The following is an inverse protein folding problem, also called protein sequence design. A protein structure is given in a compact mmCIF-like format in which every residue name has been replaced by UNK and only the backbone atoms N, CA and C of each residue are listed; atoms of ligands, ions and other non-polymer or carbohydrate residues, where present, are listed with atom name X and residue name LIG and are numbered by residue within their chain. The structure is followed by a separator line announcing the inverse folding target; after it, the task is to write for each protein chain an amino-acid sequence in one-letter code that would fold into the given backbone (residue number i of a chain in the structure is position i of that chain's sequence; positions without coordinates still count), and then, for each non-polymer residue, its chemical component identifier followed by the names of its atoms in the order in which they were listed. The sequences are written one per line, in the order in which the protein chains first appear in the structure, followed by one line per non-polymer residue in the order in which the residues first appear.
data_IF_084399973716
#
_entry.id   IF_084399973716
#
_cell.length_a   1.000
_cell.length_b   1.000
_cell.length_c   1.000
_cell.angle_alpha   90.00
_cell.angle_beta   90.00
_cell.angle_gamma   90.00
#
_symmetry.space_group_name_H-M   'P 1'
#
loop_
_entity.id
_entity.type
_entity.pdbx_description
1 polymer ?
#
# COMPACT_ATOMS: atom_id res chain seq x y z
N UNK A 1 -19.73 -12.23 -26.41
CA UNK A 1 -18.45 -13.01 -26.09
C UNK A 1 -17.35 -12.13 -25.68
N UNK A 2 -17.47 -11.95 -24.30
CA UNK A 2 -16.24 -11.52 -23.76
C UNK A 2 -15.21 -12.44 -22.80
N UNK A 3 -13.73 -13.16 -23.73
CA UNK A 3 -13.08 -13.68 -23.54
C UNK A 3 -12.65 -13.02 -22.18
N UNK A 4 -12.79 -13.51 -20.36
CA UNK A 4 -12.06 -12.63 -19.61
C UNK A 4 -10.61 -13.04 -19.44
N UNK A 5 -9.64 -12.08 -19.82
CA UNK A 5 -7.69 -12.14 -19.80
C UNK A 5 -7.99 -12.02 -18.01
N UNK A 6 -7.77 -13.57 -17.29
CA UNK A 6 -7.56 -13.72 -16.15
C UNK A 6 -6.27 -13.54 -16.40
N UNK A 7 -5.68 -12.37 -15.20
CA UNK A 7 -4.05 -12.47 -15.07
C UNK A 7 -3.39 -13.79 -15.35
N UNK A 8 -2.42 -13.52 -16.06
CA UNK A 8 -1.19 -14.36 -16.75
C UNK A 8 -0.40 -14.83 -15.22
N UNK A 9 -1.05 -16.03 -14.68
CA UNK A 9 -0.26 -16.56 -13.62
C UNK A 9 0.49 -17.67 -14.05
N UNK A 10 1.74 -16.93 -14.72
CA UNK A 10 2.95 -17.65 -14.86
C UNK A 10 2.94 -18.40 -13.62
N UNK A 11 3.06 -19.73 -14.26
CA UNK A 11 2.99 -21.47 -13.57
C UNK A 11 4.90 -20.87 -12.64
N UNK A 12 4.88 -20.50 -11.69
CA UNK A 12 6.13 -20.30 -11.01
C UNK A 12 6.45 -22.30 -10.10
N UNK A 13 7.37 -22.72 -10.60
CA UNK A 13 7.52 -24.37 -10.73
C UNK A 13 7.42 -24.51 -9.30
N UNK A 14 5.78 -24.62 -8.72
CA UNK A 14 5.69 -24.47 -7.08
C UNK A 14 5.72 -26.23 -7.32
N UNK A 15 6.27 -26.81 -6.24
CA UNK A 15 6.16 -28.17 -5.68
C UNK A 15 5.19 -28.67 -5.70
N UNK A 16 5.28 -29.93 -5.82
CA UNK A 16 2.59 -30.34 -5.34
C UNK A 16 3.50 -31.01 -4.39
N UNK A 17 2.62 -31.07 -2.98
CA UNK A 17 3.06 -31.43 -1.84
C UNK A 17 1.53 -32.24 -2.08
N UNK A 18 1.64 -33.88 -1.84
CA UNK A 18 0.44 -34.80 -1.22
C UNK A 18 -0.46 -34.20 0.05
N UNK A 19 -1.68 -34.85 -0.04
CA UNK A 19 -1.93 -34.60 1.25
C UNK A 19 -1.98 -35.48 1.91
N UNK A 20 -1.09 -35.48 3.05
CA UNK A 20 -1.05 -36.63 4.27
C UNK A 20 -2.48 -37.21 4.67
N UNK A 21 -2.14 -38.65 4.44
CA UNK A 21 -2.88 -39.77 4.92
C UNK A 21 -3.00 -40.35 5.93
N UNK A 22 -1.91 -39.35 6.74
CA UNK A 22 -2.42 -39.53 8.62
C UNK A 22 -3.45 -38.86 8.88
N UNK A 23 -4.90 -39.17 9.67
CA UNK A 23 -5.17 -38.48 10.51
C UNK A 23 -4.84 -38.44 11.83
N UNK A 24 -4.54 -36.83 12.24
CA UNK A 24 -5.35 -35.88 12.12
C UNK A 24 -5.51 -34.62 11.11
N UNK A 25 -4.22 -34.95 10.66
CA UNK A 25 -3.59 -34.10 9.18
C UNK A 25 -4.30 -33.99 8.26
N UNK A 26 -4.74 -35.32 8.01
CA UNK A 26 -5.35 -35.15 6.86
C UNK A 26 -7.03 -34.08 6.69
N UNK A 27 -7.86 -34.15 7.79
CA UNK A 27 -9.05 -33.78 7.82
C UNK A 27 -8.71 -31.67 8.11
N UNK A 28 -7.63 -31.93 8.49
CA UNK A 28 -6.65 -30.44 8.95
C UNK A 28 -6.47 -29.71 7.72
N UNK A 29 -5.85 -30.59 6.72
CA UNK A 29 -5.62 -29.88 5.32
C UNK A 29 -7.18 -29.82 4.28
N UNK A 30 -7.93 -31.57 4.38
CA UNK A 30 -9.06 -30.80 3.72
C UNK A 30 -10.29 -29.52 4.31
N UNK A 31 -10.19 -29.25 5.61
CA UNK A 31 -10.51 -27.94 6.20
C UNK A 31 -9.79 -26.21 5.60
N UNK A 32 -8.86 -26.80 5.55
CA UNK A 32 -7.71 -25.80 5.09
C UNK A 32 -8.39 -25.76 3.44
N UNK A 33 -8.04 -26.55 2.68
CA UNK A 33 -8.57 -26.51 1.24
C UNK A 33 -10.50 -26.33 0.79
N UNK A 34 -10.85 -26.12 2.02
CA UNK A 34 -12.88 -26.06 2.09
C UNK A 34 -13.25 -27.41 1.27
N UNK A 35 -12.93 -28.80 1.47
CA UNK A 35 -13.49 -29.70 0.55
C UNK A 35 -13.60 -30.88 1.63
N UNK A 36 -14.82 -31.49 1.68
CA UNK A 36 -14.77 -32.67 2.32
C UNK A 36 -14.62 -33.94 1.59
N UNK A 37 -14.21 -34.80 2.36
CA UNK A 37 -14.20 -36.50 1.32
C UNK A 37 -15.46 -37.20 1.24
N UNK A 38 -16.13 -37.08 0.15
CA UNK A 38 -17.49 -37.61 0.20
C UNK A 38 -17.61 -38.25 -1.22
N UNK A 39 -18.81 -38.57 -1.63
CA UNK A 39 -19.02 -38.95 -3.00
C UNK A 39 -18.25 -38.00 -3.56
N UNK A 40 -18.29 -36.58 -4.33
CA UNK A 40 -18.38 -35.91 -5.13
C UNK A 40 -16.40 -35.47 -4.66
N UNK A 41 -16.00 -35.69 -3.91
CA UNK A 41 -14.43 -35.42 -3.81
C UNK A 41 -13.60 -36.23 -2.91
N UNK A 42 -13.13 -37.00 -3.45
CA UNK A 42 -12.26 -38.18 -2.56
C UNK A 42 -10.39 -37.97 -3.09
N UNK A 43 -9.94 -37.79 -1.95
CA UNK A 43 -8.20 -37.58 -1.85
C UNK A 43 -7.80 -38.85 -2.57
N UNK A 44 -7.31 -38.63 -3.72
CA UNK A 44 -6.33 -39.61 -4.32
C UNK A 44 -5.39 -39.06 -4.41
N UNK A 45 -3.81 -40.09 -4.62
CA UNK A 45 -2.82 -39.48 -5.06
C UNK A 45 -2.25 -38.46 -5.91
N UNK A 46 -3.46 -38.22 -6.39
CA UNK A 46 -3.40 -37.02 -7.76
C UNK A 46 -3.73 -35.59 -7.06
N UNK A 47 -4.57 -35.72 -6.14
CA UNK A 47 -5.28 -34.50 -4.77
C UNK A 47 -3.65 -33.97 -4.53
N UNK A 48 -2.89 -33.03 -5.11
CA UNK A 48 -1.96 -32.45 -4.56
C UNK A 48 -2.32 -30.62 -4.32
N UNK A 49 -1.36 -30.47 -3.57
CA UNK A 49 -1.34 -29.09 -3.33
C UNK A 49 -0.32 -28.06 -3.64
N UNK A 50 0.10 -26.81 -4.27
CA UNK A 50 1.07 -26.35 -4.28
C UNK A 50 1.68 -25.95 -3.06
N UNK A 51 3.13 -25.69 -3.43
CA UNK A 51 4.51 -25.00 -2.22
C UNK A 51 4.11 -24.06 -1.61
N UNK A 52 2.97 -22.84 -2.34
CA UNK A 52 2.67 -21.61 -2.16
C UNK A 52 1.69 -21.38 -1.09
N UNK A 53 1.31 -22.39 -0.56
CA UNK A 53 -0.12 -22.61 -0.19
C UNK A 53 0.32 -22.68 1.44
N UNK A 54 1.48 -23.40 1.86
CA UNK A 54 2.27 -23.43 3.22
C UNK A 54 3.18 -22.39 3.11
N UNK A 55 3.39 -21.88 4.79
CA UNK A 55 4.78 -20.68 4.69
C UNK A 55 5.73 -20.98 4.93
N UNK A 56 6.73 -20.44 4.61
CA UNK A 56 8.28 -20.24 3.92
C UNK A 56 8.87 -20.59 5.67
N UNK A 57 9.29 -21.35 5.87
CA UNK A 57 9.84 -22.25 6.69
C UNK A 57 9.41 -23.41 7.26
N UNK A 58 8.28 -24.05 6.87
CA UNK A 58 7.49 -25.53 6.72
C UNK A 58 8.34 -26.33 5.72
N UNK A 59 9.10 -25.63 4.08
CA UNK A 59 9.13 -25.96 3.37
C UNK A 59 10.72 -26.70 2.89
N UNK A 60 11.21 -27.37 4.22
CA UNK A 60 12.93 -27.35 3.68
C UNK A 60 12.58 -28.92 3.93
N UNK A 61 12.23 -29.44 2.72
CA UNK A 61 12.51 -30.97 1.95
C UNK A 61 11.65 -31.85 2.93
N UNK A 62 10.69 -32.51 1.74
CA UNK A 62 10.23 -33.62 2.04
C UNK A 62 9.01 -33.89 3.32
N UNK A 63 7.62 -34.17 3.23
CA UNK A 63 7.04 -34.13 3.47
C UNK A 63 6.96 -34.34 5.08
N UNK A 64 7.35 -33.50 5.75
CA UNK A 64 6.55 -33.36 7.31
C UNK A 64 5.59 -33.47 7.75
N UNK A 65 5.05 -35.35 8.03
CA UNK A 65 3.92 -35.77 8.61
C UNK A 65 3.33 -34.60 9.85
N UNK A 66 2.48 -33.86 9.51
CA UNK A 66 1.98 -32.79 10.76
C UNK A 66 2.10 -31.35 9.76
N UNK A 67 2.03 -31.02 8.34
CA UNK A 67 2.55 -29.67 7.93
C UNK A 67 1.11 -29.41 7.27
N UNK A 68 0.20 -28.49 7.65
CA UNK A 68 -1.03 -27.86 7.20
C UNK A 68 -1.00 -26.99 6.63
N UNK A 69 -1.70 -26.74 5.15
CA UNK A 69 -2.04 -25.64 4.37
C UNK A 69 -2.47 -24.45 4.65
N UNK A 70 -1.71 -23.31 4.87
CA UNK A 70 -2.19 -21.85 6.13
C UNK A 70 -2.65 -20.58 4.89
N UNK A 71 -1.85 -20.79 3.43
CA UNK A 71 -1.94 -19.86 3.22
C UNK A 71 -2.95 -19.73 2.05
N UNK A 72 -4.20 -19.70 2.10
CA UNK A 72 -5.11 -19.33 0.71
C UNK A 72 -5.72 -18.15 0.64
N UNK A 73 -6.09 -17.49 -0.50
CA UNK A 73 -7.11 -16.37 -0.43
C UNK A 73 -8.30 -16.17 0.03
N UNK A 74 -8.94 -17.01 0.58
CA UNK A 74 -10.04 -16.66 0.81
C UNK A 74 -9.87 -16.71 2.81
N UNK A 75 -8.45 -16.78 3.20
CA UNK A 75 -7.94 -16.71 4.46
C UNK A 75 -7.91 -15.37 4.90
N UNK A 76 -8.66 -14.48 4.36
CA UNK A 76 -8.39 -13.16 4.60
C UNK A 76 -8.95 -12.55 6.03
N UNK A 77 -8.09 -12.75 7.09
CA UNK A 77 -7.70 -12.07 8.29
C UNK A 77 -7.32 -13.17 9.47
N UNK A 78 -6.15 -13.26 10.19
CA UNK A 78 -5.69 -14.02 11.18
C UNK A 78 -6.86 -13.38 11.89
N UNK A 79 -7.66 -14.51 12.88
CA UNK A 79 -8.92 -14.34 13.68
C UNK A 79 -8.24 -13.26 14.63
N UNK A 80 -9.08 -11.65 14.48
CA UNK A 80 -8.76 -10.97 15.50
C UNK A 80 -8.93 -11.46 16.58
N UNK A 81 -7.41 -11.23 17.51
CA UNK A 81 -7.80 -11.84 19.08
C UNK A 81 -8.63 -10.93 19.89
N UNK A 82 -10.01 -11.86 19.57
CA UNK A 82 -11.12 -11.37 20.10
C UNK A 82 -11.07 -11.27 21.78
N UNK A 83 -11.28 -10.58 22.22
CA UNK A 83 -11.29 -10.20 23.83
C UNK A 83 -11.43 -11.99 24.41
N UNK A 84 -11.17 -12.88 25.52
CA UNK A 84 -11.55 -14.14 25.99
C UNK A 84 -12.97 -13.52 26.56
N UNK A 85 -13.82 -14.69 26.36
CA UNK A 85 -15.33 -14.01 26.71
C UNK A 85 -14.97 -13.70 28.15
N UNK A 86 -15.79 -12.53 28.63
CA UNK A 86 -15.72 -11.95 29.45
C UNK A 86 -16.12 -12.85 30.80
N UNK A 87 -15.89 -12.97 31.44
CA UNK A 87 -16.40 -13.62 33.21
C UNK A 87 -17.26 -13.01 33.40
N UNK A 88 -18.57 -13.68 33.29
CA UNK A 88 -19.56 -13.39 33.73
C UNK A 88 -19.68 -13.29 35.44
N UNK A 89 -19.56 -12.24 36.12
CA UNK A 89 -19.51 -12.36 37.88
C UNK A 89 -21.13 -12.08 37.97
N UNK A 90 -21.91 -13.55 38.80
CA UNK A 90 -22.72 -12.96 39.51
C UNK A 90 -22.85 -11.75 40.49
N UNK A 91 -23.73 -11.23 40.51
CA UNK A 91 -24.25 -9.82 41.37
C UNK A 91 -24.36 -10.34 42.39
N UNK A 92 -23.49 -9.58 43.46
CA UNK A 92 -23.63 -9.25 44.98
C UNK A 92 -24.14 -7.63 45.00
N UNK A 93 -24.78 -6.77 45.35
CA UNK A 93 -25.45 -5.73 45.95
C UNK A 93 -24.24 -4.94 46.53
N UNK A 94 -23.62 -3.81 46.11
CA UNK A 94 -24.16 -2.48 46.96
C UNK A 94 -23.84 -1.13 46.57
N UNK A 95 -24.78 -0.53 46.37
CA UNK A 95 -24.54 1.38 46.49
C UNK A 95 -23.84 2.09 45.95
N UNK A 96 -24.19 3.37 45.20
CA UNK A 96 -23.91 4.57 45.57
C UNK A 96 -22.33 5.14 45.05
N UNK A 97 -22.33 5.81 44.02
CA UNK A 97 -22.49 7.27 44.02
C UNK A 97 -21.27 7.46 43.02
N UNK A 98 -21.59 8.71 42.33
CA UNK A 98 -20.96 9.48 41.06
C UNK A 98 -19.49 9.46 40.62
N UNK A 99 -19.77 9.64 39.64
CA UNK A 99 -18.81 11.18 38.96
C UNK A 99 -19.18 11.04 37.50
N UNK A 100 -19.37 12.32 37.14
CA UNK A 100 -19.36 12.35 35.37
C UNK A 100 -17.55 13.05 35.08
N UNK A 101 -17.28 13.06 34.50
CA UNK A 101 -17.02 14.03 32.97
C UNK A 101 -16.03 13.50 31.95
N UNK A 102 -16.71 13.38 30.47
CA UNK A 102 -15.97 14.02 29.37
C UNK A 102 -15.44 15.14 29.51
N UNK A 103 -14.41 15.13 28.41
CA UNK A 103 -13.78 16.15 27.84
C UNK A 103 -12.55 15.43 26.40
N UNK A 104 -13.07 16.05 25.61
CA UNK A 104 -12.42 15.98 24.15
C UNK A 104 -10.81 17.17 24.24
N UNK A 105 -9.78 16.94 23.48
CA UNK A 105 -9.33 18.09 22.70
C UNK A 105 -9.32 18.89 21.21
N UNK A 106 -9.10 19.72 22.11
CA UNK A 106 -9.12 20.53 20.36
C UNK A 106 -8.08 21.32 20.07
N UNK A 107 -7.67 21.51 19.12
CA UNK A 107 -6.56 21.81 17.86
C UNK A 107 -5.39 23.07 18.02
N UNK A 108 -4.47 23.06 18.32
CA UNK A 108 -3.78 23.66 17.39
C UNK A 108 -2.34 23.74 16.76
N UNK A 109 -2.77 24.83 16.10
CA UNK A 109 -2.09 24.81 14.28
C UNK A 109 -0.74 25.70 14.38
N UNK A 110 -0.13 25.94 14.20
CA UNK A 110 1.22 27.44 14.12
C UNK A 110 1.94 27.36 12.58
N UNK A 111 1.51 27.91 11.77
CA UNK A 111 2.24 28.90 10.59
C UNK A 111 3.23 29.85 10.84
N UNK A 112 4.34 29.66 10.27
CA UNK A 112 5.83 30.40 10.29
C UNK A 112 5.57 30.73 8.81
N UNK A 113 5.65 31.70 8.33
CA UNK A 113 5.76 32.57 6.80
C UNK A 113 7.75 32.89 6.74
N UNK A 114 7.82 33.39 5.39
CA UNK A 114 8.63 34.34 5.07
C UNK A 114 8.87 34.36 3.68
N UNK A 115 8.24 35.72 2.94
CA UNK A 115 8.73 35.48 1.35
C UNK A 115 9.80 36.66 1.46
N UNK A 116 10.65 36.24 0.60
CA UNK A 116 11.36 37.41 0.34
C UNK A 116 12.12 37.57 -1.65
N UNK A 117 11.91 38.19 -1.99
CA UNK A 117 12.61 38.44 -3.35
C UNK A 117 13.39 39.00 -3.36
N UNK A 118 14.51 38.67 -4.61
CA UNK A 118 15.35 39.85 -5.19
C UNK A 118 15.87 39.45 -6.50
N UNK A 119 15.46 40.06 -7.75
CA UNK A 119 16.38 39.72 -9.23
C UNK A 119 17.56 41.17 -8.99
N UNK A 120 18.38 40.53 -9.77
CA UNK A 120 18.50 41.70 -11.00
C UNK A 120 20.02 41.68 -11.31
N UNK A 121 20.04 41.33 -12.59
CA UNK A 121 21.16 41.62 -13.93
C UNK A 121 22.81 41.75 -13.60
N UNK A 122 23.63 41.10 -14.56
CA UNK A 122 24.48 40.84 -14.74
C UNK A 122 25.20 42.04 -16.01
N UNK A 123 26.65 42.06 -15.33
CA UNK A 123 27.82 42.63 -16.51
C UNK A 123 27.78 44.76 -16.27
N UNK A 124 29.11 44.63 -15.38
CA UNK A 124 30.16 45.15 -16.21
C UNK A 124 31.46 45.09 -15.08
N UNK A 125 32.67 44.80 -15.88
CA UNK A 125 33.94 44.89 -16.63
C UNK A 125 34.48 45.60 -14.88
N UNK A 126 35.58 45.31 -14.31
CA UNK A 126 36.91 45.99 -13.67
C UNK A 126 38.03 45.95 -14.35
N UNK A 127 38.71 47.36 -14.80
CA UNK A 127 40.02 47.51 -15.31
C UNK A 127 41.13 46.89 -14.83
N UNK A 128 41.89 46.42 -15.47
CA UNK A 128 42.78 45.65 -15.63
C UNK A 128 43.98 46.85 -14.31
N UNK A 129 44.66 46.45 -13.09
CA UNK A 129 45.82 46.49 -12.77
C UNK A 129 47.03 45.70 -13.84
N UNK A 130 48.19 46.78 -14.26
CA UNK A 130 49.36 46.32 -14.85
C UNK A 130 50.20 45.79 -13.44
N UNK A 131 50.27 44.67 -13.26
CA UNK A 131 51.64 44.13 -12.49
C UNK A 131 52.38 43.38 -13.14
N UNK A 132 53.46 43.75 -13.30
CA UNK A 132 54.73 43.38 -14.18
C UNK A 132 55.27 42.82 -12.50
N UNK A 133 55.11 41.13 -12.09
CA UNK A 133 55.55 40.41 -11.21
C UNK A 133 56.27 39.31 -12.02
N UNK A 134 57.66 39.64 -12.22
CA UNK A 134 58.60 38.74 -12.42
C UNK A 134 58.47 37.45 -11.43
N UNK A 135 57.96 36.60 -12.04
CA UNK A 135 58.05 35.29 -10.86
C UNK A 135 58.81 33.99 -11.75
N UNK A 136 59.69 33.68 -10.57
CA UNK A 136 61.16 32.75 -11.01
C UNK A 136 60.25 31.53 -11.69
N UNK A 137 60.70 30.87 -11.25
CA UNK A 137 61.04 29.58 -12.31
C UNK A 137 61.52 28.60 -10.65
N UNK A 138 60.24 28.22 -10.38
CA UNK A 138 60.07 26.59 -9.29
C UNK A 138 58.85 26.56 -8.47
N UNK A 139 57.81 26.07 -9.32
CA UNK A 139 56.44 25.52 -8.68
C UNK A 139 55.25 24.87 -9.73
N UNK A 140 56.25 24.27 -10.72
CA UNK A 140 55.26 23.50 -11.65
C UNK A 140 54.66 22.14 -10.94
N UNK A 141 54.86 21.54 -10.57
CA UNK A 141 54.43 19.95 -9.76
C UNK A 141 53.21 20.43 -8.69
N UNK A 142 53.26 21.62 -8.20
CA UNK A 142 51.69 21.76 -6.98
C UNK A 142 51.01 21.80 -7.55
N UNK A 143 50.80 22.71 -8.55
CA UNK A 143 49.55 23.01 -9.13
C UNK A 143 48.68 21.64 -10.03
N UNK A 144 49.52 21.00 -10.78
CA UNK A 144 49.22 19.95 -11.66
C UNK A 144 47.88 18.90 -10.48
N UNK A 145 49.08 18.40 -8.87
CA UNK A 145 48.08 17.69 -8.04
C UNK A 145 46.73 18.39 -7.71
N UNK A 146 46.59 19.46 -7.87
CA UNK A 146 45.58 20.38 -6.76
C UNK A 146 44.61 20.12 -8.46
N UNK A 147 45.04 20.44 -9.60
CA UNK A 147 43.71 20.07 -10.83
C UNK A 147 43.50 18.71 -10.85
N UNK A 148 44.22 18.16 -10.69
CA UNK A 148 43.97 16.72 -10.74
C UNK A 148 42.95 16.21 -9.56
N UNK A 149 43.07 16.73 -8.18
CA UNK A 149 42.25 16.65 -7.14
C UNK A 149 40.70 17.17 -7.46
N UNK A 150 40.89 18.65 -8.02
CA UNK A 150 39.34 18.92 -8.59
C UNK A 150 38.90 18.34 -9.54
N UNK A 151 39.44 17.52 -10.72
CA UNK A 151 38.63 17.12 -11.56
C UNK A 151 38.08 15.64 -11.18
N UNK A 152 38.54 15.12 -10.21
CA UNK A 152 38.19 13.96 -9.16
C UNK A 152 37.42 14.41 -8.68
N UNK A 153 37.30 15.16 -7.73
CA UNK A 153 35.86 15.95 -7.48
C UNK A 153 34.84 15.97 -8.44
N UNK A 154 35.04 16.60 -9.22
CA UNK A 154 34.19 17.51 -10.23
C UNK A 154 33.19 15.73 -10.61
N UNK A 155 34.34 14.88 -11.43
CA UNK A 155 34.03 14.01 -11.80
C UNK A 155 32.99 12.65 -10.62
N UNK A 156 33.09 12.90 -9.80
CA UNK A 156 32.45 12.31 -8.19
C UNK A 156 31.15 12.88 -8.37
N UNK A 157 31.10 14.19 -7.97
CA UNK A 157 29.82 15.18 -8.37
C UNK A 157 28.99 14.79 -9.58
N UNK A 158 30.03 14.75 -10.93
CA UNK A 158 28.64 14.68 -11.88
C UNK A 158 27.79 13.43 -11.99
N UNK A 159 28.93 12.06 -11.47
CA UNK A 159 28.80 10.71 -10.91
C UNK A 159 27.40 10.90 -10.43
N UNK A 160 27.60 11.41 -9.22
CA UNK A 160 26.20 11.55 -8.08
C UNK A 160 24.96 12.31 -8.48
N UNK A 161 25.37 13.23 -9.67
CA UNK A 161 24.04 13.90 -10.20
C UNK A 161 23.44 13.34 -11.35
N UNK A 162 23.89 12.63 -12.02
CA UNK A 162 23.86 11.72 -12.92
C UNK A 162 22.58 10.32 -12.25
N UNK A 163 23.35 10.05 -10.76
CA UNK A 163 22.96 8.80 -10.11
C UNK A 163 21.18 9.41 -9.38
N UNK A 164 21.51 10.61 -9.42
CA UNK A 164 20.20 11.41 -8.62
C UNK A 164 19.25 11.92 -9.93
N UNK A 165 19.48 12.31 -10.94
CA UNK A 165 18.48 12.52 -12.12
C UNK A 165 18.07 11.29 -12.39
N UNK A 166 18.41 10.18 -12.66
CA UNK A 166 17.84 8.90 -13.21
C UNK A 166 17.19 8.21 -11.64
N UNK A 167 17.20 8.28 -10.59
CA UNK A 167 16.21 7.72 -9.89
C UNK A 167 15.17 9.00 -9.44
N UNK A 168 15.01 10.26 -9.97
CA UNK A 168 14.30 11.69 -10.06
C UNK A 168 12.60 10.87 -11.42
N UNK A 169 14.20 10.37 -12.32
CA UNK A 169 12.96 9.87 -13.45
C UNK A 169 12.24 8.59 -13.06
N UNK A 170 13.00 7.79 -12.35
CA UNK A 170 12.54 6.56 -12.12
C UNK A 170 10.84 7.30 -10.91
N UNK A 171 11.39 7.95 -10.10
CA UNK A 171 10.12 7.79 -8.91
C UNK A 171 8.93 8.61 -10.00
N UNK A 172 9.48 9.33 -10.71
CA UNK A 172 8.12 10.36 -11.83
C UNK A 172 7.79 9.49 -12.74
N UNK A 173 7.91 7.85 -13.04
CA UNK A 173 7.62 7.20 -13.71
C UNK A 173 6.70 6.39 -12.81
N UNK A 174 7.52 5.63 -11.78
CA UNK A 174 6.68 4.84 -10.27
C UNK A 174 4.88 5.95 -9.80
N UNK A 175 5.17 7.09 -9.50
CA UNK A 175 4.18 7.87 -9.56
C UNK A 175 3.31 8.16 -10.46
N UNK A 176 4.16 8.05 -11.38
CA UNK A 176 2.81 8.50 -12.77
C UNK A 176 2.25 6.93 -12.87
N UNK A 177 2.50 5.86 -12.91
CA UNK A 177 1.77 4.61 -12.89
C UNK A 177 1.13 4.02 -11.62
N UNK A 178 1.01 4.36 -10.43
CA UNK A 178 0.78 3.99 -9.01
C UNK A 178 -0.52 5.00 -9.73
N UNK A 179 -0.62 6.55 -9.99
CA UNK A 179 -1.86 7.55 -10.14
C UNK A 179 -2.88 6.67 -11.04
N UNK A 180 -1.90 6.32 -12.03
CA UNK A 180 -2.89 5.16 -13.45
C UNK A 180 -3.80 3.94 -12.65
N UNK A 181 -3.10 3.60 -11.44
CA UNK A 181 -3.49 2.07 -11.03
C UNK A 181 -4.56 2.80 -10.35
N UNK A 182 -4.09 3.85 -9.43
CA UNK A 182 -5.48 4.30 -8.53
C UNK A 182 -6.44 4.30 -9.68
N UNK A 183 -6.62 5.73 -10.44
CA UNK A 183 -7.91 6.05 -11.21
C UNK A 183 -8.40 4.88 -11.87
N UNK A 184 -7.58 3.74 -12.70
CA UNK A 184 -8.07 2.10 -13.45
C UNK A 184 -8.89 1.49 -12.09
N UNK A 185 -8.32 1.91 -11.22
CA UNK A 185 -9.50 0.85 -9.76
C UNK A 185 -10.57 2.08 -9.34
N UNK A 186 -10.26 2.67 -9.21
CA UNK A 186 -11.73 4.01 -9.09
C UNK A 186 -12.72 4.82 -10.02
N UNK A 187 -11.91 3.90 -11.38
CA UNK A 187 -13.63 3.70 -12.20
C UNK A 187 -14.50 2.61 -12.10
N UNK A 188 -13.47 1.20 -11.62
CA UNK A 188 -14.23 0.77 -11.40
C UNK A 188 -15.11 -0.20 -10.37
N UNK A 189 -14.71 0.45 -8.98
CA UNK A 189 -15.27 0.77 -7.66
C UNK A 189 -16.48 1.30 -7.64
N UNK A 190 -17.69 1.25 -7.06
CA UNK A 190 -18.81 2.43 -6.54
C UNK A 190 -17.74 3.40 -6.05
N UNK A 191 -18.01 4.44 -6.21
CA UNK A 191 -17.71 5.81 -5.61
C UNK A 191 -18.67 6.77 -6.24
N UNK A 192 -18.57 7.21 -4.36
CA UNK A 192 -20.07 8.38 -4.80
C UNK A 192 -20.36 9.46 -5.94
N UNK A 193 -18.82 9.78 -6.06
CA UNK A 193 -18.32 10.73 -7.15
C UNK A 193 -18.41 10.21 -8.59
N UNK A 194 -18.59 8.94 -9.01
CA UNK A 194 -19.02 8.23 -9.87
C UNK A 194 -20.19 8.08 -10.39
N UNK A 195 -21.25 7.78 -9.38
CA UNK A 195 -22.53 7.25 -8.76
C UNK A 195 -23.27 8.90 -9.43
N UNK A 196 -22.43 10.25 -8.68
CA UNK A 196 -23.22 11.53 -8.86
C UNK A 196 -22.65 12.01 -10.98
N UNK A 197 -21.35 11.20 -11.52
CA UNK A 197 -20.93 11.88 -12.75
C UNK A 197 -21.81 11.66 -13.89
N UNK A 198 -22.85 10.54 -13.82
CA UNK A 198 -23.87 10.20 -14.72
C UNK A 198 -24.78 9.74 -14.15
N UNK A 199 -26.39 9.47 -14.50
CA UNK A 199 -27.05 9.05 -14.41
C UNK A 199 -26.86 7.46 -14.50
N UNK A 200 -26.50 6.89 -15.89
CA UNK A 200 -26.40 5.98 -15.73
C UNK A 200 -25.67 4.81 -14.96
N UNK A 201 -25.10 5.59 -13.93
CA UNK A 201 -23.63 5.11 -12.91
C UNK A 201 -24.45 4.80 -11.80
N UNK A 202 -25.42 5.59 -11.70
CA UNK A 202 -26.90 6.19 -10.28
C UNK A 202 -27.65 4.71 -10.13
N UNK A 203 -28.24 4.55 -11.83
CA UNK A 203 -29.20 3.54 -11.98
C UNK A 203 -28.21 2.10 -11.79
N UNK A 204 -27.21 1.92 -12.60
CA UNK A 204 -26.15 0.72 -12.34
C UNK A 204 -26.33 0.19 -10.75
N UNK A 205 -25.58 1.32 -10.23
CA UNK A 205 -25.27 0.92 -9.05
C UNK A 205 -26.15 0.86 -7.73
N UNK A 206 -27.24 1.61 -8.07
CA UNK A 206 -28.07 1.83 -6.86
C UNK A 206 -29.99 1.53 -7.59
N UNK A 207 -30.01 1.52 -8.73
CA UNK A 207 -31.11 1.09 -8.95
C UNK A 207 -32.57 2.14 -9.42
N UNK A 208 -31.64 3.56 -8.85
CA UNK A 208 -33.12 4.71 -9.20
C UNK A 208 -32.10 5.55 -10.67
N UNK A 209 -33.13 6.09 -11.03
CA UNK A 209 -32.94 6.25 -12.72
C UNK A 209 -31.94 7.66 -12.96
N UNK A 210 -31.94 8.25 -11.87
CA UNK A 210 -30.78 9.31 -12.13
C UNK A 210 -30.18 9.38 -10.33
N UNK A 211 -29.15 10.24 -9.98
CA UNK A 211 -28.90 10.83 -9.18
C UNK A 211 -29.93 11.80 -7.98
N UNK A 212 -30.28 12.57 -8.46
CA UNK A 212 -31.26 13.43 -8.14
C UNK A 212 -32.69 12.43 -7.41
N UNK A 213 -32.64 11.51 -8.09
CA UNK A 213 -33.65 10.65 -7.50
C UNK A 213 -33.28 10.01 -6.08
N UNK A 214 -32.31 9.75 -6.38
CA UNK A 214 -31.30 8.96 -5.32
C UNK A 214 -30.76 9.63 -3.92
N UNK A 215 -30.90 10.97 -3.77
CA UNK A 215 -30.69 12.15 -3.07
C UNK A 215 -31.83 12.60 -2.59
N UNK A 216 -32.96 12.64 -3.39
CA UNK A 216 -34.06 13.17 -2.56
C UNK A 216 -35.29 11.49 -2.28
N UNK A 217 -34.96 10.57 -2.37
CA UNK A 217 -35.41 9.67 -1.36
C UNK A 217 -34.75 9.20 -0.42
N UNK A 218 -33.07 9.91 -0.03
CA UNK A 218 -32.06 10.04 0.88
C UNK A 218 -32.57 11.38 1.77
N UNK A 219 -33.05 12.99 1.29
CA UNK A 219 -33.14 13.71 2.10
C UNK A 219 -34.61 13.14 2.88
N UNK A 220 -36.27 12.60 1.81
CA UNK A 220 -36.96 12.14 2.51
C UNK A 220 -36.64 11.80 3.77
N UNK A 221 -36.04 10.05 3.62
CA UNK A 221 -35.86 9.32 4.25
C UNK A 221 -35.22 10.05 5.54
N UNK A 222 -33.88 10.57 5.58
CA UNK A 222 -33.41 11.83 6.85
C UNK A 222 -34.48 12.39 7.28
N UNK A 223 -35.46 13.16 6.63
CA UNK A 223 -36.59 14.40 7.90
C UNK A 223 -37.37 13.08 8.11
N UNK A 224 -37.83 12.00 7.75
CA UNK A 224 -38.72 11.54 8.19
C UNK A 224 -38.18 10.89 9.70
N UNK A 225 -37.11 10.38 9.22
CA UNK A 225 -36.17 9.90 10.74
C UNK A 225 -35.73 10.94 11.84
N UNK A 226 -35.74 12.21 10.92
CA UNK A 226 -36.11 13.29 12.20
C UNK A 226 -36.97 13.48 12.92
N UNK A 227 -37.90 13.23 11.98
CA UNK A 227 -39.24 14.02 12.62
C UNK A 227 -39.75 12.93 13.61
N UNK A 228 -39.10 11.37 13.14
CA UNK A 228 -40.00 10.16 14.43
C UNK A 228 -39.30 10.85 15.62
N UNK A 229 -37.80 11.33 15.51
CA UNK A 229 -37.40 11.09 17.22
C UNK A 229 -37.37 12.33 17.80
N UNK A 230 -38.03 13.71 17.47
CA UNK A 230 -38.72 14.28 18.08
C UNK A 230 -40.26 13.78 18.72
#
# INVERSE_FOLDING_TARGET
MYEEMLPDRRWDKSVLFLISDREPVRKKCLYAIRRDAGKHFKVTENTKICSQHFRKGYIRNVSRDGVVPSVFSWIRTPPRKGKEPAERNFELTASKSASRKLSTPAVVLEELSNESSNELSYEMVPDLPDCSLKVEDETQTDFTEQEAYLREIIDNNNKKIHKLEQEIEELKRQLQDTQRQRDAFNKRLFNFENCKSKDSNAAFYTGFQSWETLMAVFEYLYHFLLAVKN
#
